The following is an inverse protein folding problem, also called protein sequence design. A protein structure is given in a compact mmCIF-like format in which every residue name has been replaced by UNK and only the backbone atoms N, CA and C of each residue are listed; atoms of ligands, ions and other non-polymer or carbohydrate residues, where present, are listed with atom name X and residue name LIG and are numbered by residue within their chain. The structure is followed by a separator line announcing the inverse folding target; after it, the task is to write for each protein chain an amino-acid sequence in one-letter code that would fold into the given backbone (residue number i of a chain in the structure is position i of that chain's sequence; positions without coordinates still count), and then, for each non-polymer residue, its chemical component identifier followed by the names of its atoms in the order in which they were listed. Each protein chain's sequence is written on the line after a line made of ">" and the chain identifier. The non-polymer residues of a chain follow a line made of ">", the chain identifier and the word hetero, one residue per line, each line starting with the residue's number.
data_IF_304882670023
#
_entry.id   IF_304882670023
#
_cell.length_a   1.000
_cell.length_b   1.000
_cell.length_c   1.000
_cell.angle_alpha   90.00
_cell.angle_beta   90.00
_cell.angle_gamma   90.00
#
_symmetry.space_group_name_H-M   'P 1'
#
loop_
_entity.id
_entity.type
_entity.pdbx_description
1 polymer ?
#
# COMPACT_ATOMS: atom_id res chain seq x y z
N UNK A 1 -21.00 11.60 3.35
CA UNK A 1 -20.34 11.80 4.51
C UNK A 1 -19.50 11.10 4.77
N UNK A 2 -18.13 11.41 4.87
CA UNK A 2 -17.52 10.33 5.29
C UNK A 2 -17.53 10.00 7.06
N UNK A 3 -18.08 8.68 7.91
CA UNK A 3 -17.93 7.68 8.52
C UNK A 3 -17.15 7.60 8.85
N UNK A 4 -16.33 7.31 9.83
CA UNK A 4 -15.34 6.49 11.11
C UNK A 4 -16.33 5.03 11.05
N UNK A 5 -16.06 3.97 11.00
CA UNK A 5 -16.53 3.00 11.25
C UNK A 5 -15.72 1.96 12.02
N UNK A 6 -14.39 1.87 11.97
CA UNK A 6 -13.49 0.72 12.68
C UNK A 6 -11.72 1.34 12.92
N UNK A 7 -11.23 0.87 14.02
CA UNK A 7 -10.41 1.23 13.94
C UNK A 7 -9.32 0.13 14.65
N UNK A 8 -8.46 -0.74 13.80
CA UNK A 8 -7.85 -1.77 14.22
C UNK A 8 -6.09 -1.64 14.79
N UNK A 9 -5.51 -2.02 15.66
CA UNK A 9 -4.10 -2.25 16.16
C UNK A 9 -2.95 -3.67 15.44
N UNK A 10 -2.28 -3.10 15.38
CA UNK A 10 -1.25 -4.80 15.11
C UNK A 10 0.17 -4.36 15.87
N UNK A 11 0.88 -5.51 16.13
CA UNK A 11 1.94 -5.24 16.56
C UNK A 11 2.83 -6.14 15.77
N UNK A 12 4.04 -5.39 15.18
CA UNK A 12 4.58 -5.85 14.30
C UNK A 12 6.10 -6.35 14.80
N UNK A 13 6.83 -6.92 15.34
CA UNK A 13 8.06 -7.26 15.37
C UNK A 13 9.34 -7.04 14.38
N UNK A 14 8.98 -5.90 13.77
CA UNK A 14 10.18 -5.11 12.76
C UNK A 14 10.15 -3.35 13.44
N UNK A 15 11.78 -2.97 12.64
CA UNK A 15 11.99 -1.74 12.41
C UNK A 15 11.20 -1.12 11.71
N UNK A 16 10.27 -0.28 11.90
CA UNK A 16 9.13 0.79 11.76
C UNK A 16 9.35 1.06 10.19
N UNK A 17 10.37 1.32 9.57
CA UNK A 17 11.18 1.92 8.21
C UNK A 17 10.62 0.64 7.42
N UNK A 18 10.68 -0.52 7.55
CA UNK A 18 10.80 -1.85 6.93
C UNK A 18 9.27 -2.18 6.51
N UNK A 19 8.30 -1.81 7.23
CA UNK A 19 6.84 -1.69 7.16
C UNK A 19 6.61 -0.55 6.24
N UNK A 20 6.81 0.63 6.07
CA UNK A 20 6.97 1.28 5.16
C UNK A 20 7.33 0.91 3.93
N UNK A 21 9.11 0.36 3.75
CA UNK A 21 9.37 0.07 2.80
C UNK A 21 8.55 -1.10 1.60
N UNK A 22 7.77 -1.69 2.83
CA UNK A 22 6.95 -3.10 2.20
C UNK A 22 5.72 -1.96 1.60
N UNK A 23 5.14 -1.35 2.39
CA UNK A 23 3.67 -0.17 1.30
C UNK A 23 5.00 0.18 0.59
N UNK A 24 5.85 0.72 -0.18
CA UNK A 24 6.61 1.54 -1.08
C UNK A 24 6.75 0.50 -2.39
N UNK A 25 6.93 -0.87 -1.63
CA UNK A 25 7.77 -2.10 -2.83
C UNK A 25 6.13 -2.48 -3.25
N UNK A 26 6.02 -2.05 -4.47
CA UNK A 26 4.76 -2.38 -5.35
C UNK A 26 5.14 -3.62 -5.86
N UNK A 27 5.95 -4.60 -5.58
CA UNK A 27 6.38 -6.25 -5.63
C UNK A 27 5.57 -7.41 -5.07
N UNK A 28 5.49 -6.91 -3.84
CA UNK A 28 4.94 -8.11 -2.93
C UNK A 28 4.00 -8.72 -2.87
N UNK A 29 2.29 -7.56 -3.49
CA UNK A 29 1.31 -8.06 -4.03
C UNK A 29 1.08 -9.03 -4.63
N UNK A 30 1.67 -9.56 -5.88
CA UNK A 30 1.22 -10.28 -6.49
C UNK A 30 1.39 -11.92 -5.87
N UNK A 31 2.42 -11.88 -4.87
CA UNK A 31 2.97 -13.33 -5.02
C UNK A 31 2.20 -14.10 -2.90
N UNK A 32 1.07 -12.97 -2.36
CA UNK A 32 0.81 -12.69 -1.04
C UNK A 32 -0.60 -12.57 -1.09
N UNK A 33 -0.97 -11.71 -2.16
CA UNK A 33 -2.51 -11.66 -2.34
C UNK A 33 -3.43 -12.25 -3.78
N UNK A 34 -3.21 -13.61 -3.47
CA UNK A 34 -4.03 -14.63 -4.73
C UNK A 34 -5.59 -14.14 -5.06
N UNK A 35 -6.07 -13.96 -4.06
CA UNK A 35 -7.43 -12.55 -4.24
C UNK A 35 -6.93 -11.53 -4.68
N UNK A 36 -6.10 -10.48 -4.35
CA UNK A 36 -6.04 -9.16 -5.37
C UNK A 36 -5.55 -9.56 -6.61
N UNK A 37 -4.99 -10.63 -7.53
CA UNK A 37 -4.41 -10.80 -8.53
C UNK A 37 -5.61 -11.06 -9.55
N UNK A 38 -6.62 -11.13 -9.49
CA UNK A 38 -7.43 -11.10 -10.01
C UNK A 38 -8.18 -9.70 -11.07
N UNK A 39 -7.93 -8.51 -10.09
CA UNK A 39 -8.60 -7.57 -10.09
C UNK A 39 -7.68 -6.31 -10.33
N UNK A 40 -6.60 -6.83 -10.46
CA UNK A 40 -5.37 -5.46 -10.57
C UNK A 40 -4.24 -5.96 -11.98
N UNK A 41 -4.46 -4.83 -12.71
CA UNK A 41 -2.96 -5.35 -13.54
C UNK A 41 -1.53 -4.56 -13.25
N UNK A 42 -0.49 -5.45 -12.68
CA UNK A 42 0.53 -5.14 -11.45
C UNK A 42 1.86 -4.06 -12.54
N UNK A 43 1.20 -4.20 -13.97
CA UNK A 43 2.14 -3.88 -15.11
C UNK A 43 1.84 -2.27 -14.98
N UNK A 44 0.57 -1.90 -14.45
CA UNK A 44 0.50 -0.12 -14.21
C UNK A 44 -0.11 0.35 -13.59
N UNK A 45 0.68 0.19 -12.42
CA UNK A 45 1.63 0.67 -11.26
C UNK A 45 1.98 2.20 -11.70
N UNK A 46 1.19 3.51 -11.48
CA UNK A 46 2.27 4.37 -11.90
C UNK A 46 2.20 5.34 -10.41
N UNK A 47 3.82 5.23 -10.68
CA UNK A 47 4.22 6.70 -9.03
C UNK A 47 4.79 7.56 -9.43
N UNK A 48 4.58 8.36 -8.24
CA UNK A 48 4.41 10.12 -8.49
C UNK A 48 5.01 9.95 -7.40
N UNK A 49 6.20 11.18 -7.24
CA UNK A 49 7.12 11.54 -5.75
C UNK A 49 6.62 13.35 -5.81
N UNK A 50 6.10 13.56 -4.28
CA UNK A 50 6.13 14.91 -4.17
C UNK A 50 7.56 15.02 -3.18
N UNK A 51 7.83 15.90 -2.37
CA UNK A 51 8.73 16.37 -1.54
C UNK A 51 8.61 15.39 -0.25
N UNK A 52 7.40 15.18 0.19
CA UNK A 52 7.81 14.49 1.56
C UNK A 52 5.85 13.65 1.14
N UNK A 53 6.11 13.23 -0.03
CA UNK A 53 4.50 12.04 -0.19
C UNK A 53 5.13 11.58 -1.22
N UNK A 54 4.44 10.33 -1.68
CA UNK A 54 4.70 9.59 -3.11
C UNK A 54 2.96 8.99 -3.18
N UNK A 55 2.41 8.83 -4.26
CA UNK A 55 1.28 8.68 -4.98
C UNK A 55 1.79 7.11 -5.79
N UNK A 56 0.91 6.04 -5.42
CA UNK A 56 0.96 5.13 -6.36
C UNK A 56 -0.49 4.95 -6.74
N UNK A 57 -0.70 4.85 -8.34
CA UNK A 57 -2.15 4.72 -8.62
C UNK A 57 -2.01 3.40 -9.25
N UNK A 58 -3.10 2.34 -9.28
CA UNK A 58 -3.75 0.81 -9.57
C UNK A 58 -4.53 0.81 -10.89
N UNK A 59 -4.34 0.57 -11.72
CA UNK A 59 -5.34 0.69 -12.79
C UNK A 59 -6.07 -1.01 -13.02
N UNK A 60 -6.71 -1.54 -13.31
CA UNK A 60 -7.51 -2.52 -13.56
C UNK A 60 -6.32 -3.61 -14.78
N UNK A 61 -6.57 -4.83 -14.78
CA UNK A 61 -6.67 -5.60 -15.49
C UNK A 61 -6.80 -5.73 -17.32
N UNK A 62 -5.90 -5.48 -18.18
CA UNK A 62 -6.07 -5.16 -19.48
C UNK A 62 -7.06 -6.55 -20.10
N UNK A 63 -6.89 -7.68 -19.25
CA UNK A 63 -7.26 -9.20 -19.69
C UNK A 63 -8.50 -9.64 -18.87
N UNK A 64 -9.58 -9.37 -18.95
CA UNK A 64 -10.65 -9.77 -18.39
C UNK A 64 -12.09 -9.00 -19.08
N UNK A 65 -13.37 -9.72 -19.91
CA UNK A 65 -13.73 -9.42 -20.37
C UNK A 65 -14.66 -8.13 -19.87
N UNK A 66 -14.99 -7.44 -21.07
CA UNK A 66 -16.19 -6.50 -20.91
C UNK A 66 -17.51 -6.88 -20.45
N UNK A 67 -17.37 -7.48 -19.16
CA UNK A 67 -18.86 -8.17 -18.27
C UNK A 67 -19.15 -7.35 -17.36
N UNK A 68 -19.51 -6.06 -17.72
CA UNK A 68 -21.38 -5.63 -16.86
C UNK A 68 -20.84 -5.72 -15.37
N UNK A 69 -20.23 -6.31 -14.70
CA UNK A 69 -20.77 -6.08 -13.31
C UNK A 69 -19.45 -5.87 -12.25
N UNK A 70 -18.57 -5.09 -12.44
CA UNK A 70 -17.89 -4.28 -11.65
C UNK A 70 -18.25 -2.81 -11.97
N UNK A 71 -18.96 -2.31 -11.77
CA UNK A 71 -20.29 -1.07 -11.14
C UNK A 71 -20.28 -1.06 -9.72
N UNK A 72 -18.88 -0.08 -9.41
CA UNK A 72 -18.42 -0.06 -7.87
C UNK A 72 -17.73 0.00 -6.99
N UNK A 73 -16.57 -1.06 -8.33
CA UNK A 73 -15.53 -1.14 -7.81
C UNK A 73 -13.70 -0.73 -8.35
N UNK A 74 -14.30 0.50 -8.76
CA UNK A 74 -13.44 1.46 -9.28
C UNK A 74 -13.94 2.86 -8.94
N UNK A 75 -13.06 4.20 -9.36
CA UNK A 75 -13.25 5.04 -9.46
C UNK A 75 -13.67 5.62 -10.78
N UNK A 76 -14.69 6.86 -10.73
CA UNK A 76 -14.99 7.58 -12.51
C UNK A 76 -14.06 7.74 -13.26
N UNK A 77 -13.88 7.32 -14.79
CA UNK A 77 -12.64 7.63 -15.47
C UNK A 77 -13.10 8.86 -15.94
N UNK A 78 -11.89 9.49 -16.13
CA UNK A 78 -11.52 10.95 -16.02
C UNK A 78 -11.95 10.98 -17.78
N UNK A 79 -12.23 12.20 -18.30
CA UNK A 79 -11.86 12.50 -19.88
C UNK A 79 -10.16 12.09 -20.49
N UNK A 80 -9.46 12.24 -19.29
CA UNK A 80 -8.11 11.82 -19.34
C UNK A 80 -7.83 11.08 -19.29
N UNK A 81 -8.68 9.84 -18.72
CA UNK A 81 -8.17 8.70 -18.31
C UNK A 81 -8.04 7.54 -19.80
N UNK A 82 -6.88 7.07 -19.94
CA UNK A 82 -6.38 5.89 -21.20
C UNK A 82 -6.41 4.81 -20.65
N UNK A 83 -6.68 4.68 -19.32
CA UNK A 83 -6.61 3.32 -18.92
C UNK A 83 -7.83 2.64 -18.20
N UNK A 84 -8.98 3.29 -18.33
CA UNK A 84 -10.25 3.79 -17.32
C UNK A 84 -9.62 4.16 -16.15
N UNK A 85 -10.91 4.49 -15.55
CA UNK A 85 -10.50 4.86 -13.89
C UNK A 85 -10.08 3.75 -13.10
N UNK A 86 -8.96 4.66 -12.27
CA UNK A 86 -8.22 3.81 -11.35
C UNK A 86 -8.97 2.63 -10.32
N UNK A 87 -8.35 1.75 -10.09
CA UNK A 87 -8.38 0.73 -8.98
C UNK A 87 -8.70 1.41 -7.47
N UNK A 88 -7.49 1.69 -7.52
CA UNK A 88 -7.36 2.06 -5.93
C UNK A 88 -6.16 3.40 -5.78
N UNK A 89 -5.65 4.12 -5.18
CA UNK A 89 -4.94 5.35 -4.84
C UNK A 89 -4.14 5.29 -3.27
N UNK A 90 -2.72 4.94 -3.29
CA UNK A 90 -1.98 4.75 -2.16
C UNK A 90 -1.47 5.94 -2.34
N UNK A 91 -1.61 6.49 -1.33
CA UNK A 91 -0.72 7.71 -0.83
C UNK A 91 0.05 7.69 0.26
N UNK A 92 1.74 7.37 0.03
CA UNK A 92 2.56 7.56 1.13
C UNK A 92 3.07 9.03 1.78
N UNK A 93 2.48 8.77 3.13
CA UNK A 93 3.13 10.66 3.72
C UNK A 93 4.16 10.65 4.93
N UNK A 94 5.45 10.81 4.17
CA UNK A 94 6.41 10.96 5.19
C UNK A 94 6.13 11.14 6.53
N UNK A 95 6.49 10.71 7.57
CA UNK A 95 7.22 9.80 7.93
C UNK A 95 6.62 8.60 7.72
N UNK A 96 5.40 8.56 7.94
CA UNK A 96 4.86 6.96 8.80
C UNK A 96 3.36 7.05 8.50
N UNK A 97 2.88 7.71 7.45
CA UNK A 97 1.72 7.81 7.06
C UNK A 97 0.99 7.06 5.69
N UNK A 98 0.12 6.30 6.00
CA UNK A 98 -0.48 5.74 4.57
C UNK A 98 -2.24 6.36 4.68
N UNK A 99 -2.22 6.45 3.02
CA UNK A 99 -3.67 6.57 2.92
C UNK A 99 -3.97 5.53 1.46
N UNK A 100 -5.32 4.66 1.71
CA UNK A 100 -5.43 3.57 1.17
C UNK A 100 -7.14 4.40 0.30
N UNK A 101 -6.98 4.94 -0.57
CA UNK A 101 -8.43 5.30 -1.23
C UNK A 101 -9.52 4.12 -2.25
N UNK A 102 -10.34 3.79 -1.84
CA UNK A 102 -10.86 3.18 -3.06
C UNK A 102 -12.55 3.71 -2.85
N UNK A 103 -13.12 2.81 -3.84
CA UNK A 103 -14.28 3.67 -4.22
C UNK A 103 -15.24 3.73 -3.26
N UNK A 104 -14.98 2.97 -2.14
CA UNK A 104 -15.94 2.81 -1.05
C UNK A 104 -16.00 3.86 0.36
N UNK A 105 -14.72 4.29 -0.02
CA UNK A 105 -13.75 5.45 1.29
C UNK A 105 -12.27 4.65 1.44
N UNK A 106 -12.11 5.41 2.57
CA UNK A 106 -10.32 5.54 2.63
C UNK A 106 -9.90 4.22 3.90
N UNK A 107 -9.02 3.44 4.23
CA UNK A 107 -8.19 3.04 4.96
C UNK A 107 -6.96 4.02 5.69
N UNK A 108 -6.33 4.60 6.33
CA UNK A 108 -5.72 5.31 6.98
C UNK A 108 -4.73 4.29 7.61
N UNK A 109 -3.32 4.54 7.59
CA UNK A 109 -2.51 3.15 8.23
C UNK A 109 -1.70 4.50 9.06
N UNK A 110 -1.44 4.03 10.04
CA UNK A 110 -0.69 4.67 11.03
C UNK A 110 0.57 4.28 11.57
N UNK A 111 2.01 3.96 11.18
CA UNK A 111 3.46 3.24 11.61
C UNK A 111 3.37 3.69 12.66
N UNK A 112 3.56 3.48 13.90
CA UNK A 112 3.84 4.12 15.61
C UNK A 112 5.40 3.24 15.57
N UNK A 113 6.31 3.73 15.68
CA UNK A 113 7.80 3.10 16.36
C UNK A 113 7.81 3.07 17.66
N UNK A 114 7.84 1.62 18.55
CA UNK A 114 7.81 1.27 19.89
C UNK A 114 9.36 1.31 20.51
N UNK A 115 9.91 0.48 19.89
CA UNK A 115 11.43 0.15 19.95
C UNK A 115 12.09 -0.47 18.36
N UNK A 116 13.46 -0.09 18.36
CA UNK A 116 14.53 -0.40 16.63
C UNK A 116 13.69 -1.81 16.41
N UNK A 117 13.05 -2.84 17.14
CA UNK A 117 12.40 -3.63 16.29
C UNK A 117 10.99 -4.22 16.89
N UNK A 118 10.39 -3.09 17.07
CA UNK A 118 8.95 -3.33 17.80
C UNK A 118 8.40 -1.98 17.00
N UNK A 119 7.04 -2.50 15.99
CA UNK A 119 6.14 -1.26 15.89
C UNK A 119 4.92 -1.58 15.87
N UNK A 120 3.69 -0.47 16.09
CA UNK A 120 2.75 -0.81 16.33
C UNK A 120 1.88 -0.03 14.75
N UNK A 121 1.10 -0.89 13.93
CA UNK A 121 0.38 -0.02 13.18
C UNK A 121 -1.58 0.13 13.11
N UNK A 122 -1.47 1.17 13.14
CA UNK A 122 -3.25 1.34 13.43
C UNK A 122 -3.56 1.69 12.07
N UNK A 123 -4.73 0.58 11.74
CA UNK A 123 -5.82 0.62 10.55
C UNK A 123 -7.25 1.88 10.91
N UNK A 124 -7.22 2.51 9.99
CA UNK A 124 -8.62 3.86 10.37
C UNK A 124 -9.57 3.24 8.82
N UNK A 125 -10.74 2.60 9.15
CA UNK A 125 -11.66 2.54 8.06
C UNK A 125 -12.62 3.85 8.12
N UNK A 126 -12.75 4.72 7.08
CA UNK A 126 -13.72 5.48 6.97
C UNK A 126 -14.46 5.06 5.63
N UNK A 127 -15.50 5.20 6.31
CA UNK A 127 -16.53 4.76 4.26
C UNK A 127 -17.26 6.00 4.12
N UNK A 128 -17.38 6.30 2.85
CA UNK A 128 -18.33 7.35 2.30
C UNK A 128 -19.72 6.74 1.13
N UNK A 129 -19.35 5.43 1.16
CA UNK A 129 -20.54 4.87 0.64
C UNK A 129 -20.19 3.50 0.60
N UNK A 130 -21.73 2.64 1.73
CA UNK A 130 -21.81 1.88 2.27
C UNK A 130 -21.88 0.56 1.76
N UNK A 131 -22.81 1.16 0.27
CA UNK A 131 -23.62 -0.12 -1.04
C UNK A 131 -22.37 -0.75 -1.58
N UNK A 132 -20.85 -0.41 -1.51
CA UNK A 132 -19.52 -0.44 -1.85
C UNK A 132 -18.59 -1.07 -1.01
N UNK A 133 -18.99 -1.50 -0.24
CA UNK A 133 -18.18 -1.65 1.05
C UNK A 133 -18.12 -3.14 0.73
N UNK A 134 -17.05 -4.38 1.03
CA UNK A 134 -16.78 -5.30 0.86
C UNK A 134 -17.20 -5.94 -0.42
N UNK A 135 -16.90 -5.18 -1.96
CA UNK A 135 -16.62 -5.74 -2.71
C UNK A 135 -15.47 -4.47 -3.53
N UNK A 136 -14.73 -5.51 -4.76
CA UNK A 136 -13.21 -5.01 -5.14
C UNK A 136 -12.09 -4.94 -4.05
N UNK A 137 -11.16 -3.73 -4.60
CA UNK A 137 -10.20 -4.03 -4.09
C UNK A 137 -10.41 -2.81 -2.48
N UNK A 138 -10.13 -4.00 -1.19
CA UNK A 138 -10.07 -3.76 -0.15
C UNK A 138 -11.02 -4.22 0.51
N UNK A 139 -12.05 -4.92 0.09
CA UNK A 139 -13.06 -6.28 0.58
C UNK A 139 -12.72 -6.89 1.59
N UNK A 140 -11.18 -7.30 1.72
CA UNK A 140 -10.60 -8.14 2.80
C UNK A 140 -9.26 -7.45 3.51
N UNK A 141 -9.38 -6.14 3.86
CA UNK A 141 -8.33 -5.58 4.37
C UNK A 141 -7.33 -6.15 5.56
N UNK A 142 -8.47 -7.02 6.60
CA UNK A 142 -7.14 -7.84 7.24
C UNK A 142 -6.93 -8.97 7.09
N UNK A 143 -6.98 -9.99 6.17
CA UNK A 143 -6.09 -10.76 5.55
C UNK A 143 -5.07 -9.88 5.07
N UNK A 144 -5.17 -9.09 3.75
CA UNK A 144 -3.90 -8.91 3.73
C UNK A 144 -3.01 -8.12 4.27
N UNK A 145 -3.38 -7.48 5.00
CA UNK A 145 -3.07 -6.57 6.81
C UNK A 145 -2.12 -7.86 7.42
N UNK A 146 -2.30 -9.11 7.80
CA UNK A 146 -1.96 -10.26 8.56
C UNK A 146 -0.63 -10.90 7.57
N UNK A 147 -1.21 -10.97 6.09
CA UNK A 147 -0.05 -11.50 5.53
C UNK A 147 1.36 -10.57 5.15
N UNK A 148 1.50 -9.37 5.05
CA UNK A 148 2.31 -8.41 4.58
C UNK A 148 2.73 -8.44 6.26
N UNK A 149 2.27 -8.11 7.66
CA UNK A 149 3.20 -8.60 9.06
C UNK A 149 4.19 -9.83 9.08
N UNK A 150 3.64 -10.77 8.61
CA UNK A 150 4.43 -11.62 8.35
C UNK A 150 5.41 -11.61 7.04
N UNK A 151 5.64 -10.97 6.31
CA UNK A 151 6.72 -10.95 5.12
C UNK A 151 7.86 -9.87 6.25
N UNK A 152 7.11 -8.66 6.64
CA UNK A 152 8.06 -7.87 7.36
C UNK A 152 8.76 -8.25 8.01
N UNK A 153 8.27 -9.03 9.38
CA UNK A 153 8.68 -9.75 10.31
C UNK A 153 9.64 -10.83 9.54
N UNK A 154 9.24 -11.51 8.53
CA UNK A 154 10.55 -12.49 7.74
C UNK A 154 12.02 -11.35 7.67
N UNK A 155 11.48 -10.34 6.57
CA UNK A 155 12.66 -9.25 6.33
C UNK A 155 13.55 -8.78 7.57
N UNK A 156 12.68 -8.61 8.82
CA UNK A 156 13.76 -8.27 10.35
C UNK A 156 14.33 -9.16 10.15
N UNK A 157 14.20 -10.63 10.74
CA UNK A 157 14.96 -11.76 10.48
C UNK A 157 15.98 -12.00 9.73
N UNK A 158 15.70 -11.78 8.53
CA UNK A 158 16.54 -11.88 7.44
C UNK A 158 17.96 -10.37 7.61
N UNK A 159 17.62 -9.34 7.78
CA UNK A 159 18.93 -8.48 7.77
C UNK A 159 19.49 -8.45 9.36
N UNK A 160 18.99 -9.51 9.90
CA UNK A 160 20.20 -9.64 11.24
C UNK A 160 21.05 -10.83 10.60
N UNK A 161 20.88 -11.52 9.34
CA UNK A 161 22.16 -12.43 9.57
C UNK A 161 23.07 -11.82 8.95
N UNK A 162 23.95 -12.94 9.14
CA UNK A 162 25.31 -12.31 8.75
C UNK A 162 25.93 -12.24 7.43
N UNK A 163 25.25 -12.88 6.83
CA UNK A 163 25.16 -12.69 5.04
C UNK A 163 24.34 -11.44 4.29
N UNK A 164 23.31 -10.75 5.08
CA UNK A 164 22.88 -9.77 4.31
C UNK A 164 24.21 -8.55 4.43
N UNK A 165 24.14 -8.23 3.38
CA UNK A 165 24.64 -7.04 3.29
C UNK A 165 24.18 -5.94 2.62
N UNK A 166 23.38 -5.85 1.75
CA UNK A 166 22.84 -4.68 1.40
C UNK A 166 21.58 -4.90 0.58
N UNK A 167 20.37 -4.44 0.06
CA UNK A 167 19.80 -4.56 -0.82
C UNK A 167 19.53 -3.66 -2.10
N UNK A 168 19.38 -4.18 -3.78
CA UNK A 168 19.92 -3.59 -4.63
C UNK A 168 18.32 -2.44 -5.19
N UNK A 169 18.10 -1.78 -5.60
CA UNK A 169 17.25 -1.16 -5.94
C UNK A 169 16.40 -1.60 -7.51
N UNK A 170 15.21 -1.40 -7.61
CA UNK A 170 15.48 -1.70 -8.90
C UNK A 170 14.92 -0.40 -9.74
N UNK A 171 15.64 0.09 -10.74
CA UNK A 171 15.62 1.26 -11.34
C UNK A 171 14.05 1.73 -11.95
N UNK A 172 13.55 0.40 -12.47
CA UNK A 172 12.24 1.25 -13.13
C UNK A 172 10.41 1.13 -12.29
N UNK A 173 11.12 0.50 -11.13
CA UNK A 173 9.56 0.03 -9.82
C UNK A 173 9.85 0.34 -9.19
N UNK A 174 10.84 0.91 -8.19
CA UNK A 174 10.83 1.51 -6.71
C UNK A 174 11.37 2.57 -6.25
N UNK A 175 10.81 3.27 -7.91
CA UNK A 175 10.70 4.98 -7.37
C UNK A 175 10.13 5.56 -5.97
N UNK A 176 8.91 4.97 -5.40
CA UNK A 176 8.56 5.47 -3.88
C UNK A 176 9.45 5.06 -2.98
N UNK A 177 10.20 4.06 -2.81
CA UNK A 177 10.76 3.08 -1.95
C UNK A 177 12.23 3.89 -1.98
N UNK A 178 13.11 4.74 -2.99
CA UNK A 178 13.93 4.63 -2.86
C UNK A 178 14.01 6.06 -2.77
N UNK A 179 12.61 7.28 -2.98
CA UNK A 179 12.36 8.56 -2.53
C UNK A 179 12.01 8.55 -1.34
N UNK A 180 11.89 7.67 -0.31
CA UNK A 180 11.58 7.27 0.87
C UNK A 180 13.15 7.10 1.35
N UNK A 181 13.85 6.20 1.35
CA UNK A 181 15.05 6.04 1.55
C UNK A 181 15.92 7.71 1.62
N UNK A 182 15.95 8.23 0.57
CA UNK A 182 16.44 9.96 0.43
C UNK A 182 15.88 10.65 1.56
N UNK A 183 14.81 10.58 1.53
CA UNK A 183 14.43 11.34 3.00
C UNK A 183 14.80 10.75 4.53
N UNK A 184 14.97 9.69 4.55
CA UNK A 184 15.24 9.31 5.72
C UNK A 184 16.92 9.70 5.97
N UNK A 185 17.56 9.52 5.12
CA UNK A 185 19.42 10.07 4.80
C UNK A 185 19.09 11.74 5.20
N UNK A 186 18.29 12.44 4.56
CA UNK A 186 18.36 13.61 4.45
C UNK A 186 17.69 13.70 6.06
N UNK A 187 17.01 13.30 6.75
CA UNK A 187 16.92 13.73 8.45
C UNK A 187 18.08 13.39 9.27
N UNK A 188 18.73 12.39 8.76
CA UNK A 188 19.87 11.56 9.62
C UNK A 188 20.96 12.36 9.46
N UNK A 189 21.03 12.97 8.51
CA UNK A 189 22.60 13.96 8.26
C UNK A 189 22.68 15.48 8.80
N UNK A 190 21.11 15.60 9.08
CA UNK A 190 20.85 16.67 9.56
C UNK A 190 20.97 17.10 11.14
#
# INVERSE_FOLDING_TARGET
>A
QMRHISSRSYEVNAHWALYCENYLEGFHIPFVHRALNELVDYGSYSTETFRYSSLQTAFPARTGSADSNTAGTRFEATADSTNGGASAYYLFVFPNLMFNFYPWGISVNVVKPVAPEKTVVEFLTFVSDEEKLGGGAGSDLHRVEMEDEAVVESVQRGIKSRFYSRGRYSPKSERGLHHFHRLIAEFLDS
#
